data_IF_242171620807
#
_entry.id   IF_242171620807
#
_cell.length_a   1.000
_cell.length_b   1.000
_cell.length_c   1.000
_cell.angle_alpha   90.00
_cell.angle_beta   90.00
_cell.angle_gamma   90.00
#
_symmetry.space_group_name_H-M   'P 1'
#
loop_
_entity.id
_entity.type
_entity.pdbx_description
1 polymer ?
#
# COMPACT_ATOMS: atom_id res chain seq x y z
N UNK A 1 6.41 27.86 3.09
CA UNK A 1 5.34 27.43 4.25
C UNK A 1 4.48 26.23 4.68
N UNK A 2 4.86 25.80 5.83
CA UNK A 2 4.26 24.48 6.05
C UNK A 2 2.42 24.30 6.03
N UNK A 3 1.34 23.85 5.27
CA UNK A 3 0.09 24.27 5.03
C UNK A 3 -0.42 23.23 6.36
N UNK A 4 0.52 22.55 7.00
CA UNK A 4 -0.21 21.46 7.45
C UNK A 4 0.50 21.50 9.30
N UNK A 5 -0.38 21.07 10.01
CA UNK A 5 -0.63 21.01 11.48
C UNK A 5 0.66 19.60 12.15
N UNK A 6 1.48 20.27 13.04
CA UNK A 6 2.16 18.95 13.92
C UNK A 6 1.40 17.83 14.35
N UNK A 7 1.98 16.91 14.79
CA UNK A 7 1.48 15.70 15.52
C UNK A 7 1.65 15.93 16.66
N UNK A 8 0.60 16.25 17.85
CA UNK A 8 0.81 16.57 19.09
C UNK A 8 0.81 14.69 20.00
N UNK A 9 0.88 15.03 21.19
CA UNK A 9 0.57 13.77 22.23
C UNK A 9 -0.85 13.25 22.05
N UNK A 10 -2.09 14.63 22.14
CA UNK A 10 -3.28 14.04 21.60
C UNK A 10 -3.67 13.19 20.95
N UNK A 11 -2.60 13.63 19.79
CA UNK A 11 -3.16 12.86 18.20
C UNK A 11 -2.65 11.59 18.70
N UNK A 12 -1.19 11.54 19.05
CA UNK A 12 -0.50 9.95 19.16
C UNK A 12 -1.84 9.08 20.36
N UNK A 13 -1.85 9.85 21.34
CA UNK A 13 -2.62 8.97 22.06
C UNK A 13 -4.13 8.59 21.37
N UNK A 14 -4.63 9.61 20.60
CA UNK A 14 -6.06 8.61 19.53
C UNK A 14 -5.66 7.83 18.83
N UNK A 15 -3.85 7.72 17.93
CA UNK A 15 -4.03 6.90 16.98
C UNK A 15 -2.91 5.21 17.93
N UNK A 16 -2.78 5.72 19.18
CA UNK A 16 -2.83 4.64 19.84
C UNK A 16 -4.43 3.93 20.38
N UNK A 17 -5.44 4.77 20.50
CA UNK A 17 -6.85 4.25 20.34
C UNK A 17 -7.44 3.23 19.18
N UNK A 18 -6.93 3.77 17.87
CA UNK A 18 -6.94 3.38 16.70
C UNK A 18 -6.53 2.07 16.51
N UNK A 19 -5.02 1.99 16.45
CA UNK A 19 -4.03 0.86 16.29
C UNK A 19 -3.69 0.37 17.46
N UNK A 20 -3.99 0.35 18.51
CA UNK A 20 -3.03 -0.12 19.74
C UNK A 20 -1.56 0.27 19.75
N UNK A 21 -1.54 0.82 21.63
CA UNK A 21 0.01 1.32 21.50
C UNK A 21 1.17 0.66 21.23
N UNK A 22 1.05 -0.62 20.90
CA UNK A 22 2.29 -1.41 20.56
C UNK A 22 2.49 -1.16 18.82
N UNK A 23 1.38 -0.42 18.13
CA UNK A 23 1.73 -0.52 16.77
C UNK A 23 1.68 1.08 16.05
N UNK A 24 2.13 1.76 17.23
CA UNK A 24 2.66 3.29 17.07
C UNK A 24 4.12 3.60 17.39
N UNK A 25 4.82 4.01 16.66
CA UNK A 25 6.08 4.47 17.21
C UNK A 25 6.06 6.02 17.27
N UNK A 26 6.74 6.90 18.68
CA UNK A 26 6.62 7.95 18.78
C UNK A 26 7.44 8.22 19.57
N UNK A 27 8.58 9.36 19.51
CA UNK A 27 9.78 9.76 20.56
C UNK A 27 11.11 8.44 20.47
N UNK A 28 10.21 7.40 19.45
CA UNK A 28 11.91 6.77 19.27
C UNK A 28 12.15 6.66 18.39
N UNK A 29 13.15 7.84 17.73
CA UNK A 29 13.92 8.46 16.45
C UNK A 29 14.50 6.76 16.21
N UNK A 30 15.50 6.29 16.49
CA UNK A 30 16.31 4.57 16.05
C UNK A 30 15.25 4.39 15.43
N UNK A 31 14.17 3.54 15.80
CA UNK A 31 12.82 3.22 15.32
C UNK A 31 12.56 3.79 13.88
N UNK A 32 12.12 5.13 13.98
CA UNK A 32 11.60 5.93 13.61
C UNK A 32 12.37 6.22 12.19
N UNK A 33 13.35 6.09 12.09
CA UNK A 33 14.99 6.18 10.86
C UNK A 33 14.01 5.50 9.96
N UNK A 34 14.26 3.95 10.37
CA UNK A 34 13.70 2.90 9.11
C UNK A 34 12.77 3.81 7.98
N UNK A 35 11.97 4.55 8.67
CA UNK A 35 10.83 4.70 7.78
C UNK A 35 11.11 6.28 7.19
N UNK A 36 12.26 6.89 7.36
CA UNK A 36 12.44 8.37 7.01
C UNK A 36 13.00 8.70 6.05
N UNK A 37 13.17 7.19 5.00
CA UNK A 37 14.13 6.91 3.50
C UNK A 37 13.31 6.07 2.33
N UNK A 38 13.47 5.80 1.70
CA UNK A 38 13.28 4.82 0.82
C UNK A 38 14.32 4.66 0.24
N UNK A 39 14.49 4.06 -1.23
CA UNK A 39 16.10 3.34 -1.71
C UNK A 39 16.60 4.17 -2.86
N UNK A 40 15.97 5.78 -2.88
CA UNK A 40 16.52 6.88 -3.33
C UNK A 40 17.75 7.29 -3.07
N UNK A 41 18.91 7.07 -3.45
CA UNK A 41 20.26 7.33 -3.22
C UNK A 41 20.75 8.81 -2.59
N UNK A 42 20.86 8.47 -1.76
CA UNK A 42 21.55 9.84 -0.36
C UNK A 42 20.32 10.46 0.39
N UNK A 43 21.40 10.62 1.46
CA UNK A 43 21.04 11.07 2.55
C UNK A 43 20.06 12.43 2.92
N UNK A 44 19.81 13.47 1.91
CA UNK A 44 19.56 14.78 1.62
C UNK A 44 17.83 14.54 1.35
N UNK A 45 17.77 12.73 0.73
CA UNK A 45 16.27 12.86 0.07
C UNK A 45 15.33 12.28 1.37
N UNK A 46 15.87 12.31 1.93
CA UNK A 46 15.41 11.37 3.66
C UNK A 46 14.77 12.30 4.48
N UNK A 47 14.00 12.18 4.89
CA UNK A 47 12.80 12.87 5.97
C UNK A 47 11.90 12.22 6.82
N UNK A 48 12.46 12.45 8.24
CA UNK A 48 11.77 12.32 9.39
C UNK A 48 10.15 11.91 9.37
N UNK A 49 9.34 11.42 9.79
CA UNK A 49 8.33 11.07 10.18
C UNK A 49 8.37 11.79 11.89
N UNK A 50 6.68 12.32 12.05
CA UNK A 50 6.45 12.36 13.57
C UNK A 50 5.77 11.56 14.25
N UNK A 51 5.23 10.71 13.56
CA UNK A 51 4.98 9.43 14.17
C UNK A 51 4.97 8.31 13.33
N UNK A 52 4.95 6.91 13.34
CA UNK A 52 4.57 5.91 12.42
C UNK A 52 3.84 5.07 12.98
N UNK A 53 2.69 4.48 12.39
CA UNK A 53 1.53 3.57 12.69
C UNK A 53 1.54 2.25 11.68
N UNK A 54 1.15 1.44 12.53
CA UNK A 54 0.76 0.08 11.55
C UNK A 54 -0.34 -0.43 11.83
N UNK A 55 -1.45 0.00 10.91
CA UNK A 55 -3.06 -0.35 11.29
C UNK A 55 -2.77 -2.19 10.38
N UNK A 56 -3.33 -2.47 10.95
CA UNK A 56 -4.00 -4.06 10.66
C UNK A 56 -5.37 -4.31 9.86
N UNK A 57 -6.76 -3.10 9.55
CA UNK A 57 -7.44 -3.51 8.71
C UNK A 57 -7.77 -2.24 8.17
N UNK A 58 -8.52 -2.04 7.69
CA UNK A 58 -9.30 -0.94 6.85
C UNK A 58 -10.01 0.00 7.63
N UNK A 59 -10.65 0.00 8.85
CA UNK A 59 -11.51 0.05 9.41
C UNK A 59 -10.36 1.62 10.34
N UNK A 60 -9.53 0.69 10.87
CA UNK A 60 -8.46 1.55 11.12
C UNK A 60 -7.98 2.70 10.81
N UNK A 61 -7.12 2.66 9.24
CA UNK A 61 -6.84 3.35 8.30
C UNK A 61 -7.82 3.98 8.44
N UNK A 62 -9.34 3.92 7.83
CA UNK A 62 -10.28 5.12 7.33
C UNK A 62 -10.60 5.99 8.98
N UNK A 63 -10.23 5.41 10.23
CA UNK A 63 -10.14 6.10 11.21
C UNK A 63 -8.67 7.24 11.61
N UNK A 64 -7.26 6.70 10.93
CA UNK A 64 -6.77 7.16 10.96
C UNK A 64 -6.15 9.04 9.89
N UNK A 65 -6.99 8.08 8.88
CA UNK A 65 -7.33 8.93 7.70
C UNK A 65 -8.38 10.75 8.25
N UNK A 66 -9.51 9.73 9.11
CA UNK A 66 -10.74 10.82 9.40
C UNK A 66 -9.64 12.12 10.43
N UNK A 67 -9.07 11.38 11.19
CA UNK A 67 -8.22 12.24 12.56
C UNK A 67 -7.42 13.01 11.58
N UNK A 68 -6.60 12.56 10.79
CA UNK A 68 -5.84 13.11 9.83
C UNK A 68 -6.37 14.83 9.55
N UNK A 69 -7.46 14.20 8.67
CA UNK A 69 -7.84 15.09 7.96
C UNK A 69 -8.58 16.38 8.86
N UNK A 70 -9.51 15.62 10.05
CA UNK A 70 -9.78 17.15 10.60
C UNK A 70 -8.57 17.78 11.75
N UNK A 71 -7.53 17.07 11.66
CA UNK A 71 -6.83 17.74 12.45
C UNK A 71 -5.34 18.75 11.34
N UNK A 72 -5.96 18.33 10.25
CA UNK A 72 -5.08 18.78 8.72
C UNK A 72 -3.50 18.29 9.08
N UNK A 73 -3.36 17.20 9.40
CA UNK A 73 -1.79 16.63 9.73
C UNK A 73 -1.88 15.74 8.19
N UNK A 74 -0.66 15.45 7.57
CA UNK A 74 -0.17 14.75 6.20
C UNK A 74 -0.39 13.59 6.84
N UNK A 75 -0.43 12.69 5.66
CA UNK A 75 -0.02 11.22 5.75
C UNK A 75 0.79 10.99 4.66
N UNK A 76 1.48 10.22 4.97
CA UNK A 76 2.49 9.30 3.62
C UNK A 76 2.11 7.82 4.24
N UNK A 77 1.39 6.97 2.97
CA UNK A 77 0.86 5.65 3.12
C UNK A 77 2.39 5.13 2.43
N UNK A 78 2.77 4.15 3.18
CA UNK A 78 4.25 3.51 2.82
C UNK A 78 4.13 1.88 2.90
N UNK A 79 4.59 1.43 1.95
CA UNK A 79 4.59 -0.51 1.71
C UNK A 79 6.05 -0.76 2.16
N UNK A 80 6.92 -1.60 1.77
CA UNK A 80 7.81 -2.21 2.18
C UNK A 80 9.34 -0.82 2.09
N UNK A 81 8.64 0.74 1.35
CA UNK A 81 9.96 1.68 0.96
C UNK A 81 10.94 1.06 0.49
N UNK A 82 10.66 0.22 -0.84
CA UNK A 82 12.06 -0.23 -1.86
C UNK A 82 11.82 1.15 -3.28
N UNK A 83 11.00 1.78 -2.59
CA UNK A 83 10.74 2.96 -3.96
C UNK A 83 12.07 3.47 -4.17
N UNK A 84 12.32 4.19 -5.55
CA UNK A 84 13.14 4.68 -6.18
C UNK A 84 13.10 6.40 -6.42
N UNK A 85 11.83 6.58 -6.44
CA UNK A 85 11.29 7.98 -6.69
C UNK A 85 10.84 9.24 -5.00
N UNK A 86 11.00 8.62 -4.27
CA UNK A 86 11.00 9.47 -2.66
C UNK A 86 9.46 9.44 -2.40
N UNK A 87 8.36 8.36 -3.10
CA UNK A 87 7.10 8.45 -3.15
C UNK A 87 6.97 8.17 -1.39
N UNK A 88 7.47 7.27 -0.75
CA UNK A 88 7.61 6.63 0.61
C UNK A 88 7.88 7.50 1.50
N UNK A 89 8.66 8.98 1.01
CA UNK A 89 9.36 9.30 2.07
C UNK A 89 8.75 10.33 2.88
N UNK A 90 8.14 10.71 4.33
CA UNK A 90 7.30 11.85 4.72
C UNK A 90 7.67 13.00 4.84
N UNK A 91 8.27 14.00 3.08
CA UNK A 91 8.22 14.97 3.07
C UNK A 91 7.98 16.59 3.74
N UNK A 92 6.81 15.82 4.76
CA UNK A 92 6.02 17.49 5.47
C UNK A 92 5.61 16.70 6.40
N UNK A 93 6.64 15.55 7.13
CA UNK A 93 6.38 14.97 8.65
C UNK A 93 5.21 14.08 8.52
N UNK A 94 4.50 14.91 9.75
CA UNK A 94 3.15 13.78 10.30
C UNK A 94 3.43 12.54 10.04
N UNK A 95 2.03 11.92 9.90
CA UNK A 95 1.75 10.44 9.92
C UNK A 95 2.42 9.80 8.68
N UNK A 96 3.44 8.72 8.81
CA UNK A 96 3.79 7.90 8.38
C UNK A 96 3.27 6.75 8.57
N UNK A 97 1.89 6.15 7.35
CA UNK A 97 1.14 4.79 7.54
C UNK A 97 2.03 3.73 6.91
N UNK A 98 2.18 2.56 7.43
CA UNK A 98 2.89 1.52 7.11
C UNK A 98 2.23 0.11 6.96
N UNK A 99 1.25 -0.31 5.50
CA UNK A 99 0.38 -1.23 5.56
C UNK A 99 1.35 -2.73 5.94
N UNK A 100 2.36 -3.00 6.80
CA UNK A 100 3.19 -3.89 6.59
C UNK A 100 2.25 -4.93 7.69
N UNK A 101 1.83 -4.84 8.34
CA UNK A 101 0.83 -5.69 9.16
C UNK A 101 -0.46 -6.21 8.47
N UNK A 102 -0.65 -5.69 7.09
CA UNK A 102 -1.86 -6.06 6.44
C UNK A 102 -1.56 -6.88 4.95
N UNK A 103 -1.04 -7.71 5.71
CA UNK A 103 -0.10 -9.06 4.65
C UNK A 103 -0.58 -10.21 4.84
N UNK A 104 -2.19 -10.58 4.86
CA UNK A 104 -2.87 -11.60 4.80
C UNK A 104 -3.30 -12.20 3.34
N UNK A 105 -2.81 -13.20 2.58
CA UNK A 105 -4.42 -13.62 1.21
C UNK A 105 -5.43 -14.18 1.97
N UNK A 106 -6.13 -13.11 1.38
CA UNK A 106 -7.59 -13.08 1.79
C UNK A 106 -8.16 -14.33 0.98
N UNK A 107 -8.43 -14.78 -0.16
CA UNK A 107 -8.76 -15.93 -1.20
C UNK A 107 -7.78 -16.14 -2.29
N UNK A 108 -8.13 -17.56 -2.46
CA UNK A 108 -7.46 -18.23 -3.75
C UNK A 108 -8.69 -18.82 -4.80
N UNK A 109 -9.27 -18.09 -5.66
CA UNK A 109 -10.28 -18.51 -6.36
C UNK A 109 -9.31 -19.54 -7.74
N UNK A 110 -9.26 -20.43 -7.72
CA UNK A 110 -8.95 -21.22 -9.08
C UNK A 110 -9.42 -21.38 -9.88
N UNK A 111 -11.13 -21.06 -10.12
CA UNK A 111 -12.33 -21.29 -10.96
C UNK A 111 -12.06 -20.02 -11.56
N UNK A 112 -11.80 -19.09 -11.11
CA UNK A 112 -12.00 -16.96 -12.09
C UNK A 112 -10.51 -17.00 -11.75
N UNK A 113 -9.71 -18.15 -11.75
CA UNK A 113 -8.02 -17.95 -11.58
C UNK A 113 -8.00 -16.20 -11.03
N UNK A 114 -8.14 -16.00 -9.74
CA UNK A 114 -7.96 -14.62 -9.17
C UNK A 114 -7.22 -15.29 -7.41
N UNK A 115 -6.44 -13.92 -7.34
CA UNK A 115 -6.34 -13.93 -5.68
C UNK A 115 -6.49 -12.60 -5.21
N UNK A 116 -7.26 -12.47 -3.96
CA UNK A 116 -7.55 -11.60 -3.19
C UNK A 116 -6.58 -11.18 -1.82
N UNK A 117 -5.41 -10.44 -1.78
CA UNK A 117 -4.97 -9.93 -0.73
C UNK A 117 -4.78 -8.79 0.01
N UNK A 118 -4.38 -8.71 1.41
CA UNK A 118 -4.28 -7.22 1.62
C UNK A 118 -2.58 -6.84 0.63
N UNK A 119 -2.53 -5.48 1.09
CA UNK A 119 -1.39 -4.64 0.73
C UNK A 119 0.03 -4.68 1.02
N UNK A 120 0.24 -5.03 2.09
CA UNK A 120 1.37 -5.55 3.05
C UNK A 120 1.94 -7.41 2.41
N UNK A 121 1.64 -7.75 1.59
CA UNK A 121 1.48 -9.21 0.92
C UNK A 121 3.15 -8.88 0.16
N UNK A 122 4.34 -9.56 0.65
CA UNK A 122 5.66 -9.74 -0.39
C UNK A 122 5.12 -10.28 -1.91
N UNK A 123 5.51 -9.66 -2.46
CA UNK A 123 5.42 -9.85 -3.98
C UNK A 123 5.76 -11.24 -4.28
N UNK A 124 6.84 -11.96 -4.17
CA UNK A 124 7.23 -13.78 -3.93
C UNK A 124 6.04 -14.55 -3.38
N UNK A 125 6.15 -14.18 -1.95
CA UNK A 125 5.11 -15.04 -1.33
C UNK A 125 4.14 -15.14 -2.30
N UNK A 126 3.22 -14.19 -3.36
CA UNK A 126 2.28 -14.61 -4.01
C UNK A 126 2.55 -16.03 -4.76
N UNK A 127 3.34 -15.76 -5.13
CA UNK A 127 4.08 -17.06 -5.93
C UNK A 127 4.47 -18.21 -5.78
N UNK A 128 4.95 -18.56 -4.56
CA UNK A 128 5.07 -19.15 -3.21
C UNK A 128 3.81 -20.33 -3.13
N UNK A 129 2.82 -19.30 -3.04
CA UNK A 129 1.95 -19.95 -2.55
C UNK A 129 1.31 -20.59 -3.36
N UNK A 130 0.65 -19.74 -4.64
CA UNK A 130 0.11 -20.11 -5.91
C UNK A 130 0.53 -21.52 -7.20
N UNK A 131 2.15 -21.72 -6.57
CA UNK A 131 2.83 -22.89 -7.23
C UNK A 131 2.07 -24.45 -7.27
N UNK A 132 1.40 -24.36 -5.52
CA UNK A 132 0.85 -25.66 -5.11
C UNK A 132 -0.31 -26.02 -6.05
N UNK A 133 -1.44 -24.46 -6.76
CA UNK A 133 -2.18 -24.87 -7.42
C UNK A 133 -2.15 -24.94 -9.09
N UNK A 134 -0.80 -24.79 -9.58
CA UNK A 134 -0.51 -24.44 -10.82
C UNK A 134 -0.46 -23.18 -11.60
N UNK A 135 -0.53 -22.00 -11.00
CA UNK A 135 -0.93 -21.01 -10.92
C UNK A 135 -0.17 -19.67 -10.87
N UNK A 136 0.08 -18.65 -11.48
CA UNK A 136 1.19 -18.19 -11.11
C UNK A 136 0.67 -16.49 -11.52
N UNK A 137 1.17 -15.31 -10.47
CA UNK A 137 1.25 -13.81 -10.95
C UNK A 137 1.94 -13.14 -11.26
N UNK A 138 2.39 -12.68 -12.69
CA UNK A 138 3.10 -12.45 -13.37
C UNK A 138 4.04 -11.08 -13.62
N UNK A 139 3.37 -10.63 -12.30
CA UNK A 139 4.12 -9.13 -11.93
C UNK A 139 5.54 -9.69 -11.57
N UNK A 140 6.36 -8.61 -11.91
CA UNK A 140 7.90 -9.24 -11.64
C UNK A 140 8.80 -7.74 -11.35
N UNK A 141 8.51 -7.15 -10.35
CA UNK A 141 9.09 -5.66 -10.16
C UNK A 141 10.72 -6.19 -9.40
N UNK A 142 11.59 -5.71 -9.72
CA UNK A 142 12.99 -5.72 -9.28
C UNK A 142 13.33 -6.22 -7.77
N UNK A 143 12.91 -5.54 -6.94
CA UNK A 143 12.49 -5.99 -5.52
C UNK A 143 12.10 -7.20 -5.25
N UNK A 144 11.65 -7.76 -5.83
CA UNK A 144 10.53 -8.75 -5.93
C UNK A 144 10.44 -9.90 -4.58
N UNK A 145 11.38 -10.24 -3.72
CA UNK A 145 11.62 -10.31 -2.29
C UNK A 145 11.31 -10.30 -1.51
N UNK A 146 10.98 -8.75 -1.29
CA UNK A 146 11.11 -7.67 -0.31
C UNK A 146 9.74 -6.61 -0.68
N UNK A 147 9.27 -5.75 -1.97
CA UNK A 147 7.92 -5.31 -2.66
C UNK A 147 7.11 -5.90 -1.66
N UNK A 148 6.39 -4.59 -1.37
CA UNK A 148 4.87 -5.47 -0.74
C UNK A 148 3.98 -5.00 -1.89
N UNK A 149 3.07 -5.77 -2.48
CA UNK A 149 2.02 -5.88 -3.61
C UNK A 149 1.20 -4.21 -3.86
N UNK A 150 0.78 -3.64 -2.48
CA UNK A 150 0.27 -2.73 -2.73
C UNK A 150 1.34 -1.24 -3.05
N UNK A 151 2.80 -1.68 -2.51
CA UNK A 151 3.59 -0.55 -3.46
C UNK A 151 3.52 -0.31 -5.13
N UNK A 152 3.53 -2.09 -5.37
CA UNK A 152 3.66 -2.13 -7.01
C UNK A 152 2.34 -1.81 -7.67
N UNK A 153 1.02 -1.87 -6.85
CA UNK A 153 -0.11 -1.27 -7.60
C UNK A 153 -0.22 -0.06 -8.25
N UNK A 154 0.65 0.54 -6.48
CA UNK A 154 0.69 2.12 -6.39
C UNK A 154 1.22 2.95 -7.32
N UNK A 155 2.74 2.25 -7.61
CA UNK A 155 3.64 2.26 -8.52
C UNK A 155 3.37 2.09 -10.02
N UNK A 156 2.42 1.30 -10.35
CA UNK A 156 2.26 0.18 -11.28
C UNK A 156 3.57 -0.44 -11.89
N UNK A 157 4.50 -1.14 -11.12
CA UNK A 157 5.35 -0.99 -10.85
C UNK A 157 6.16 -2.24 -12.12
N UNK A 158 6.81 -2.02 -13.17
CA UNK A 158 7.23 -2.93 -14.12
C UNK A 158 7.94 -3.94 -13.93
N UNK A 159 9.10 -4.15 -14.64
CA UNK A 159 10.30 -4.78 -14.13
C UNK A 159 10.38 -5.94 -15.13
N UNK A 160 11.40 -6.80 -14.64
CA UNK A 160 12.45 -8.14 -16.16
C UNK A 160 11.56 -8.95 -16.28
N UNK A 161 10.40 -8.96 -16.21
CA UNK A 161 9.48 -9.79 -17.55
C UNK A 161 8.57 -9.03 -17.98
N UNK A 162 8.27 -7.82 -18.18
CA UNK A 162 7.10 -6.85 -18.42
C UNK A 162 6.95 -6.86 -20.13
N UNK A 163 8.29 -6.97 -20.60
CA UNK A 163 8.01 -7.49 -22.41
C UNK A 163 7.42 -8.58 -22.80
N UNK A 164 7.04 -9.48 -21.94
CA UNK A 164 6.48 -11.04 -21.92
C UNK A 164 5.02 -10.73 -21.38
N UNK A 165 5.38 -10.28 -20.58
CA UNK A 165 3.81 -10.14 -19.86
C UNK A 165 2.79 -8.57 -19.28
N UNK A 166 4.01 -7.78 -19.60
CA UNK A 166 3.30 -6.18 -19.20
C UNK A 166 3.63 -6.11 -17.91
N UNK A 167 3.13 -4.60 -17.07
CA UNK A 167 3.14 -4.26 -16.13
C UNK A 167 2.32 -4.52 -14.72
N UNK A 168 2.01 -4.33 -13.54
CA UNK A 168 1.24 -4.66 -12.60
C UNK A 168 -0.11 -4.09 -12.86
N UNK A 169 -0.71 -3.20 -13.00
CA UNK A 169 -2.09 -2.72 -13.99
C UNK A 169 -2.54 -3.83 -14.78
N UNK A 170 -1.88 -4.72 -15.39
CA UNK A 170 -2.54 -5.54 -16.57
C UNK A 170 -3.61 -6.45 -15.84
N UNK A 171 -2.73 -6.48 -14.23
CA UNK A 171 -3.29 -7.84 -13.99
C UNK A 171 -4.22 -7.76 -12.56
N UNK A 172 -4.49 -6.01 -12.32
CA UNK A 172 -5.25 -5.68 -11.07
C UNK A 172 -6.72 -5.69 -11.93
N UNK A 173 -7.74 -6.27 -10.94
CA UNK A 173 -9.09 -6.76 -11.27
C UNK A 173 -9.53 -6.13 -10.36
N UNK A 174 -9.56 -5.20 -9.39
CA UNK A 174 -10.53 -4.23 -8.16
C UNK A 174 -9.35 -4.06 -6.93
N UNK A 175 -10.00 -2.99 -6.40
CA UNK A 175 -9.29 -2.87 -5.43
C UNK A 175 -9.99 -2.24 -4.06
N UNK A 176 -9.94 -2.11 -2.96
CA UNK A 176 -10.43 -1.65 -1.74
C UNK A 176 -9.41 -0.52 -0.95
N UNK A 177 -9.74 0.58 -1.43
CA UNK A 177 -9.58 1.68 -1.37
C UNK A 177 -10.10 2.65 0.03
N UNK A 178 -9.33 3.01 1.09
CA UNK A 178 -9.68 4.17 1.66
C UNK A 178 -9.36 5.48 1.48
N UNK A 179 -10.56 6.43 1.00
CA UNK A 179 -10.41 7.59 0.16
C UNK A 179 -9.67 8.67 0.99
N UNK A 180 -9.41 9.93 0.77
CA UNK A 180 -9.03 10.85 1.65
C UNK A 180 -9.73 11.40 2.28
N UNK A 181 -11.14 10.97 2.38
CA UNK A 181 -12.75 11.39 3.34
C UNK A 181 -12.62 10.84 4.45
N UNK A 182 -11.78 9.60 4.17
CA UNK A 182 -11.57 8.04 5.12
C UNK A 182 -12.75 7.50 4.80
N UNK A 183 -13.53 7.51 4.02
CA UNK A 183 -14.72 6.73 2.95
C UNK A 183 -14.07 5.46 2.43
N UNK A 184 -14.39 3.83 2.46
CA UNK A 184 -13.99 2.76 1.89
C UNK A 184 -14.74 2.72 0.44
N UNK A 185 -14.30 2.74 -0.60
CA UNK A 185 -14.61 2.40 -1.46
C UNK A 185 -14.27 1.24 -2.44
N UNK A 186 -15.17 0.77 -2.74
CA UNK A 186 -14.39 -0.60 -3.78
C UNK A 186 -14.66 -0.34 -5.37
N UNK A 187 -13.44 -0.78 -6.10
CA UNK A 187 -13.56 -0.88 -7.33
C UNK A 187 -13.21 -1.96 -8.25
N UNK A 188 -14.06 -2.22 -9.42
CA UNK A 188 -13.93 -3.48 -10.13
C UNK A 188 -14.07 -4.90 -9.29
N UNK A 189 -13.70 -5.45 -9.71
CA UNK A 189 -14.29 -7.12 -8.44
C UNK A 189 -13.38 -8.41 -9.82
N UNK A 190 -13.90 -9.54 -9.21
CA UNK A 190 -13.57 -10.92 -9.45
C UNK A 190 -13.93 -11.15 -11.43
N UNK A 191 -13.69 -10.34 -11.97
CA UNK A 191 -14.58 -10.35 -13.58
C UNK A 191 -13.28 -9.89 -14.44
N UNK A 192 -12.96 -10.34 -15.57
CA UNK A 192 -11.84 -10.49 -16.71
C UNK A 192 -12.71 -9.18 -17.47
N UNK A 193 -14.18 -8.96 -17.68
CA UNK A 193 -14.75 -8.13 -18.21
C UNK A 193 -15.23 -6.96 -17.58
N UNK A 194 -15.01 -6.18 -17.26
CA UNK A 194 -15.80 -4.75 -16.80
C UNK A 194 -15.98 -3.60 -17.70
N UNK A 195 -17.40 -3.74 -18.33
CA UNK A 195 -17.83 -2.70 -18.89
C UNK A 195 -18.88 -1.15 -18.01
N UNK A 196 -18.98 -1.57 -17.36
CA UNK A 196 -19.76 -0.44 -16.44
C UNK A 196 -19.37 0.55 -15.33
N UNK A 197 -19.52 1.97 -16.30
CA UNK A 197 -19.18 2.82 -16.13
C UNK A 197 -17.25 3.31 -16.25
N UNK A 198 -16.69 3.96 -15.11
CA UNK A 198 -15.60 4.87 -15.69
C UNK A 198 -14.80 3.44 -14.82
N UNK A 199 -13.13 3.54 -15.72
CA UNK A 199 -12.23 2.80 -14.97
C UNK A 199 -11.82 3.57 -14.37
N UNK A 200 -12.22 2.82 -12.68
CA UNK A 200 -11.68 3.54 -11.26
C UNK A 200 -10.67 2.58 -11.06
N UNK A 201 -10.40 1.77 -11.60
CA UNK A 201 -9.05 0.89 -11.11
C UNK A 201 -8.02 1.22 -12.17
N UNK A 202 -8.13 1.70 -13.09
CA UNK A 202 -7.01 2.29 -14.24
C UNK A 202 -6.49 3.62 -13.53
N UNK A 203 -7.34 4.25 -13.02
CA UNK A 203 -7.03 5.92 -12.56
C UNK A 203 -5.86 5.33 -10.53
N UNK A 204 -6.62 4.13 -10.10
CA UNK A 204 -5.49 3.89 -8.91
C UNK A 204 -4.77 3.64 -8.95
N UNK A 205 -4.22 2.81 -10.03
CA UNK A 205 -3.16 1.94 -10.38
C UNK A 205 -2.11 3.06 -10.58
N UNK A 206 -0.69 2.94 -10.25
CA UNK A 206 0.00 4.74 -10.66
C UNK A 206 -0.25 5.56 -9.70
N UNK A 207 -1.23 5.31 -8.89
CA UNK A 207 -1.29 6.59 -7.73
C UNK A 207 -0.63 7.59 -7.05
N UNK A 208 0.72 6.82 -6.85
CA UNK A 208 1.48 6.48 -5.84
C UNK A 208 0.68 7.11 -4.37
N UNK A 209 -0.29 6.26 -3.62
CA UNK A 209 -0.90 6.68 -2.81
C UNK A 209 -1.53 8.23 -2.44
N UNK A 210 -1.47 8.53 -3.60
CA UNK A 210 -1.98 9.85 -3.80
C UNK A 210 -3.43 10.59 -3.55
N UNK A 211 -4.21 9.14 -4.17
CA UNK A 211 -5.64 9.87 -4.60
C UNK A 211 -6.34 8.72 -3.65
N UNK A 212 -5.56 7.95 -2.59
CA UNK A 212 -6.21 6.77 -1.59
C UNK A 212 -4.98 6.00 -1.39
N UNK A 213 -5.46 4.74 -0.25
CA UNK A 213 -5.05 3.86 0.38
C UNK A 213 -5.22 2.18 0.05
N UNK A 214 -4.51 1.82 -0.52
CA UNK A 214 -4.68 0.49 -0.71
C UNK A 214 -5.52 -0.48 0.38
N UNK A 215 -6.16 -1.54 0.63
CA UNK A 215 -6.37 -2.24 1.95
C UNK A 215 -7.07 -3.20 1.40
N UNK A 216 -7.37 -3.67 0.10
CA UNK A 216 -7.44 -4.92 -0.62
C UNK A 216 -7.20 -5.05 -2.06
N UNK A 217 -6.58 -5.91 -2.84
CA UNK A 217 -5.93 -5.79 -4.25
C UNK A 217 -6.59 -7.30 -4.82
N UNK A 218 -7.33 -7.06 -5.79
CA UNK A 218 -8.03 -8.63 -6.44
C UNK A 218 -7.09 -8.57 -7.49
N UNK A 219 -6.02 -9.70 -8.00
CA UNK A 219 -5.55 -9.80 -9.25
C UNK A 219 -5.75 -10.99 -9.92
N UNK A 220 -5.67 -10.65 -11.26
CA UNK A 220 -6.15 -11.83 -12.32
C UNK A 220 -4.57 -12.81 -11.94
N UNK A 221 -4.78 -14.02 -12.11
CA UNK A 221 -3.79 -15.04 -12.19
C UNK A 221 -3.49 -16.35 -13.66
N UNK A 222 -2.55 -16.54 -13.91
CA UNK A 222 -2.19 -17.40 -15.26
C UNK A 222 -1.59 -18.72 -14.62
N UNK A 223 -2.42 -19.88 -15.79
CA UNK A 223 -1.42 -20.98 -15.45
C UNK A 223 0.10 -20.95 -15.07
N UNK A 224 0.84 -21.66 -14.44
CA UNK A 224 2.17 -22.03 -13.77
C UNK A 224 3.35 -21.84 -15.51
N UNK A 225 3.57 -21.46 -16.36
CA UNK A 225 4.39 -21.89 -17.41
C UNK A 225 4.99 -23.45 -17.61
#
# INVERSE_FOLDING_TARGET
MSRYNKVTPEVVEKLCQIVGPRNVIYDDYEKMENYAHDEVAGEKYAHMPEVVVKPAAKEEIAAIVRLANKKLIPITPRGAGSGLSGGAVPVYGGILLSVERMNKVLEIDRENMVIVVEPGVITNEINKMLKEYGLFYAGYPMSLESCFIGGNVAENAGGGKAIKYGVTGRYVLGLEVVLPTGEIAEFGGKRVKDVTGYDMVGLMVGSEGTLGIFTKIILRLLPLP
#
